data_IF_305827213395
#
_entry.id   IF_305827213395
#
_cell.length_a   1.000
_cell.length_b   1.000
_cell.length_c   1.000
_cell.angle_alpha   90.00
_cell.angle_beta   90.00
_cell.angle_gamma   90.00
#
_symmetry.space_group_name_H-M   'P 1'
#
loop_
_entity.id
_entity.type
_entity.pdbx_description
1 polymer ?
#
# COMPACT_ATOMS: atom_id res chain seq x y z
N UNK A 1 4.00 8.68 18.39
CA UNK A 1 2.45 8.88 17.55
C UNK A 1 1.61 7.12 18.00
N UNK A 2 0.51 7.09 17.92
CA UNK A 2 -0.26 6.02 17.75
C UNK A 2 -0.28 5.61 16.23
N UNK A 3 -0.63 4.53 16.01
CA UNK A 3 -0.38 3.37 14.48
C UNK A 3 -2.23 3.81 14.67
N UNK A 4 -2.53 3.19 13.53
CA UNK A 4 -4.08 2.63 12.94
C UNK A 4 -3.49 1.24 12.27
N UNK A 5 -4.51 0.08 12.68
CA UNK A 5 -4.35 -0.94 12.17
C UNK A 5 -5.30 -0.73 11.07
N UNK A 6 -6.25 -1.46 9.58
CA UNK A 6 -6.67 -1.65 9.51
C UNK A 6 -6.94 -3.14 8.59
N UNK A 7 -7.73 -4.14 8.52
CA UNK A 7 -7.42 -5.19 7.43
C UNK A 7 -8.28 -4.83 6.61
N UNK A 8 -7.80 -5.16 5.48
CA UNK A 8 -8.72 -5.10 3.88
C UNK A 8 -8.91 -6.40 3.50
N UNK A 9 -10.47 -6.81 2.72
CA UNK A 9 -9.89 -8.14 1.62
C UNK A 9 -10.57 -7.58 0.61
N UNK A 10 -9.69 -8.62 -0.75
CA UNK A 10 -9.56 -7.62 -1.83
C UNK A 10 -10.65 -8.67 -2.60
N UNK A 11 -11.79 -8.32 -3.65
CA UNK A 11 -12.36 -9.66 -4.39
C UNK A 11 -12.70 -10.71 -3.66
N UNK A 12 -13.18 -10.61 -2.31
CA UNK A 12 -13.41 -11.59 -1.25
C UNK A 12 -12.09 -12.81 -1.24
N UNK A 13 -10.89 -12.53 -1.32
CA UNK A 13 -10.14 -13.73 -1.69
C UNK A 13 -9.05 -12.98 -0.87
N UNK A 14 -8.32 -11.72 -1.34
CA UNK A 14 -6.82 -11.79 -0.43
C UNK A 14 -7.59 -10.60 0.57
N UNK A 15 -6.49 -10.98 1.78
CA UNK A 15 -6.36 -10.44 2.85
C UNK A 15 -4.98 -9.08 2.88
N UNK A 16 -5.50 -8.31 3.56
CA UNK A 16 -4.30 -7.70 4.45
C UNK A 16 -4.49 -6.85 5.28
N UNK A 17 -3.43 -6.44 5.58
CA UNK A 17 -2.84 -5.90 7.24
C UNK A 17 -2.65 -4.91 6.71
N UNK A 18 -2.92 -3.59 6.92
CA UNK A 18 -2.23 -2.10 6.84
C UNK A 18 -1.84 -1.23 8.51
N UNK A 19 -0.92 -1.05 7.97
CA UNK A 19 -0.51 -0.12 9.44
C UNK A 19 -0.31 1.29 9.23
N UNK A 20 -0.73 2.34 9.57
CA UNK A 20 -0.77 3.87 9.38
C UNK A 20 0.08 4.41 10.65
N UNK A 21 0.77 5.20 10.20
CA UNK A 21 2.40 5.85 11.07
C UNK A 21 2.43 7.10 11.14
N UNK A 22 1.38 8.17 11.86
CA UNK A 22 1.84 9.43 11.59
C UNK A 22 3.31 9.68 12.20
N UNK A 23 4.18 10.30 11.48
CA UNK A 23 5.36 10.78 11.52
C UNK A 23 5.39 11.99 12.26
N UNK A 24 6.39 12.87 12.72
CA UNK A 24 6.74 14.26 13.32
C UNK A 24 6.53 15.45 12.51
N UNK A 25 6.62 15.07 11.00
CA UNK A 25 6.68 16.07 9.81
C UNK A 25 5.02 16.23 9.37
N UNK A 26 4.23 15.53 10.16
CA UNK A 26 2.73 15.28 9.91
C UNK A 26 1.97 14.33 8.75
N UNK A 27 2.98 13.75 8.05
CA UNK A 27 3.00 13.21 6.86
C UNK A 27 2.80 11.09 7.56
N UNK A 28 2.19 10.34 6.97
CA UNK A 28 1.81 9.14 7.33
C UNK A 28 2.96 8.39 6.09
N UNK A 29 3.03 7.53 6.95
CA UNK A 29 4.26 6.35 6.18
C UNK A 29 2.33 4.91 6.46
N UNK A 30 2.96 3.85 5.18
CA UNK A 30 1.77 3.29 5.50
C UNK A 30 2.90 1.52 5.54
N UNK A 31 2.70 0.71 6.18
CA UNK A 31 2.74 -0.49 6.19
C UNK A 31 1.99 -1.77 5.56
N UNK A 32 2.31 -2.68 5.18
CA UNK A 32 1.92 -3.78 4.93
C UNK A 32 2.39 -5.28 5.43
N UNK A 33 1.70 -5.75 6.74
CA UNK A 33 2.45 -6.92 7.48
C UNK A 33 1.74 -8.53 6.73
N UNK A 34 0.47 -7.74 6.46
CA UNK A 34 -0.36 -9.16 5.64
C UNK A 34 -0.44 -8.81 4.05
N UNK A 35 -0.16 -10.16 3.09
CA UNK A 35 -0.56 -10.00 2.19
C UNK A 35 -0.73 -11.12 1.34
N UNK A 36 -1.38 -11.66 0.04
CA UNK A 36 -1.42 -12.80 -0.60
C UNK A 36 0.38 -12.86 -1.37
N UNK A 37 0.33 -14.22 -1.26
CA UNK A 37 1.77 -14.41 -1.64
C UNK A 37 2.14 -13.82 -2.95
N UNK A 38 3.35 -13.57 -3.36
CA UNK A 38 3.83 -13.16 -4.80
C UNK A 38 4.83 -14.14 -5.65
N UNK A 39 4.37 -14.65 -6.44
CA UNK A 39 4.69 -15.20 -7.51
C UNK A 39 5.79 -14.45 -8.24
N UNK A 40 5.89 -13.27 -8.37
CA UNK A 40 6.50 -12.46 -9.36
C UNK A 40 7.16 -11.66 -8.91
N UNK A 41 7.99 -10.69 -9.70
CA UNK A 41 9.32 -10.18 -9.11
C UNK A 41 9.38 -9.17 -7.86
N UNK A 42 10.00 -9.46 -7.14
CA UNK A 42 9.93 -8.64 -5.16
C UNK A 42 10.11 -7.48 -5.70
N UNK A 43 10.76 -6.78 -6.64
CA UNK A 43 11.14 -5.53 -7.07
C UNK A 43 10.62 -4.48 -6.60
N UNK A 44 10.55 -3.79 -5.68
CA UNK A 44 10.15 -2.42 -5.19
C UNK A 44 9.82 -1.58 -6.27
N UNK A 45 10.25 -1.60 -7.44
CA UNK A 45 9.90 -0.67 -8.38
C UNK A 45 8.69 -1.52 -9.08
N UNK A 46 8.11 -2.44 -9.08
CA UNK A 46 7.52 -3.50 -9.95
C UNK A 46 5.98 -3.91 -9.06
N UNK A 47 6.50 -4.27 -7.44
CA UNK A 47 5.52 -4.23 -6.97
C UNK A 47 4.79 -3.31 -5.66
N UNK A 48 5.36 -2.31 -5.75
CA UNK A 48 4.91 -1.12 -4.71
C UNK A 48 5.28 -1.26 -3.27
N UNK A 49 5.93 -2.35 -2.93
CA UNK A 49 6.25 -3.20 -1.79
C UNK A 49 7.59 -3.54 -1.05
N UNK A 50 7.93 -2.55 -0.27
CA UNK A 50 9.78 -2.63 0.39
C UNK A 50 9.72 -4.22 0.96
N UNK A 51 10.92 -4.41 1.06
CA UNK A 51 11.45 -5.73 2.06
C UNK A 51 11.09 -5.86 3.21
N UNK A 52 10.95 -4.31 3.80
CA UNK A 52 10.44 -4.06 5.47
C UNK A 52 8.67 -3.98 5.14
N UNK A 53 8.13 -4.37 4.30
CA UNK A 53 6.82 -3.88 4.34
C UNK A 53 6.14 -2.49 4.27
N UNK A 54 7.24 -1.55 3.88
CA UNK A 54 6.77 -0.55 3.58
C UNK A 54 6.06 -0.27 1.91
N UNK A 55 4.55 0.03 2.20
CA UNK A 55 3.86 0.57 0.64
C UNK A 55 5.23 1.96 0.67
N UNK A 56 5.13 1.81 -0.55
CA UNK A 56 5.96 2.64 -1.78
C UNK A 56 5.03 3.91 -1.65
N UNK A 57 5.11 4.92 -1.59
CA UNK A 57 4.46 6.40 -2.09
C UNK A 57 5.77 7.28 -2.73
N UNK A 58 4.91 7.72 -3.74
CA UNK A 58 6.18 8.74 -4.47
C UNK A 58 6.41 9.82 -3.85
N UNK A 59 7.61 9.95 -3.71
CA UNK A 59 8.41 11.35 -2.44
C UNK A 59 7.41 12.91 -3.11
N UNK A 60 6.87 13.58 -2.12
CA UNK A 60 5.93 14.37 -1.93
C UNK A 60 4.78 14.56 -2.55
N UNK A 61 4.35 12.95 -2.25
CA UNK A 61 2.83 12.71 -2.82
C UNK A 61 2.52 11.79 -1.11
N UNK A 62 3.43 12.18 0.08
CA UNK A 62 3.02 11.55 1.24
C UNK A 62 1.75 12.00 2.27
N UNK A 63 0.75 11.30 2.36
CA UNK A 63 -0.34 11.01 3.20
C UNK A 63 -0.23 12.53 4.43
N UNK A 64 -1.01 13.45 4.12
CA UNK A 64 -0.54 14.32 5.78
C UNK A 64 -2.33 14.00 6.58
N UNK A 65 -3.34 12.85 5.47
CA UNK A 65 -4.15 12.68 6.47
C UNK A 65 -4.49 11.35 6.29
N UNK A 66 -5.07 10.76 7.96
CA UNK A 66 -5.24 9.60 7.67
C UNK A 66 -6.15 8.49 6.44
N UNK A 67 -7.38 9.77 6.48
CA UNK A 67 -8.16 9.44 5.25
C UNK A 67 -7.48 9.09 3.74
N UNK A 68 -6.39 10.15 3.55
CA UNK A 68 -5.54 9.98 2.33
C UNK A 68 -4.73 8.58 2.42
N UNK A 69 -3.83 8.42 3.92
CA UNK A 69 -3.35 7.23 3.66
C UNK A 69 -3.95 5.83 3.75
N UNK A 70 -5.41 5.85 4.13
CA UNK A 70 -5.72 4.79 4.07
C UNK A 70 -6.36 4.55 2.54
N UNK A 71 -7.09 5.87 1.63
CA UNK A 71 -7.05 5.56 0.22
C UNK A 71 -5.79 5.33 -0.30
N UNK A 72 -5.08 5.56 0.30
CA UNK A 72 -3.45 4.66 -0.66
C UNK A 72 -3.30 3.30 -0.21
N UNK A 73 -3.53 3.24 0.95
CA UNK A 73 -3.42 1.62 1.67
C UNK A 73 -4.82 0.49 0.84
N UNK A 74 -5.78 1.20 0.27
CA UNK A 74 -6.75 0.22 -0.61
C UNK A 74 -6.19 0.46 -1.90
N UNK A 75 -5.89 1.20 -2.25
CA UNK A 75 -5.03 1.60 -4.19
C UNK A 75 -4.09 0.39 -4.19
N UNK A 76 -3.44 0.41 -2.80
CA UNK A 76 -2.16 -0.51 -2.70
C UNK A 76 -2.46 -2.06 -2.99
N UNK A 77 -3.49 -2.44 -2.38
CA UNK A 77 -3.77 -3.77 -1.84
C UNK A 77 -4.94 -4.01 -3.05
N UNK A 78 -5.76 -3.24 -3.96
CA UNK A 78 -5.88 -3.74 -4.90
C UNK A 78 -5.18 -3.93 -6.17
N UNK A 79 -4.21 -3.29 -6.01
CA UNK A 79 -2.91 -2.99 -6.99
C UNK A 79 -1.69 -4.41 -6.90
N UNK A 80 -1.91 -4.92 -5.64
CA UNK A 80 -0.72 -5.40 -5.48
C UNK A 80 -1.67 -7.12 -5.82
N UNK A 81 -2.81 -7.19 -5.37
CA UNK A 81 -3.93 -8.11 -6.19
C UNK A 81 -3.61 -8.62 -7.28
N UNK A 82 -3.57 -7.58 -8.14
CA UNK A 82 -3.60 -7.58 -9.66
C UNK A 82 -2.55 -8.12 -9.94
N UNK A 83 -1.27 -7.72 -9.18
CA UNK A 83 -0.10 -7.78 -9.43
C UNK A 83 0.56 -8.95 -9.55
N UNK A 84 0.13 -10.14 -8.37
CA UNK A 84 0.26 -11.25 -8.31
C UNK A 84 -0.31 -12.01 -8.96
N UNK A 85 -1.17 -11.51 -9.57
CA UNK A 85 -2.29 -12.16 -10.46
C UNK A 85 -1.33 -12.11 -11.79
N UNK A 86 -1.44 -11.45 -12.81
CA UNK A 86 -0.62 -10.97 -13.43
C UNK A 86 0.89 -10.51 -14.11
N UNK A 87 1.68 -10.25 -13.16
CA UNK A 87 2.67 -9.74 -12.79
C UNK A 87 3.22 -8.21 -13.40
N UNK A 88 1.78 -7.87 -13.50
CA UNK A 88 1.72 -6.04 -13.88
C UNK A 88 1.28 -5.32 -13.07
N UNK A 89 1.57 -4.45 -12.30
CA UNK A 89 1.27 -3.57 -11.39
C UNK A 89 0.35 -2.43 -12.63
N UNK A 90 -1.17 -2.23 -11.87
CA UNK A 90 -2.16 -1.67 -13.22
C UNK A 90 -1.49 -0.64 -13.14
N UNK A 91 -0.53 -0.41 -14.53
CA UNK A 91 -0.14 0.93 -14.76
C UNK A 91 -1.06 2.30 -14.87
N UNK A 92 -1.73 2.64 -13.83
CA UNK A 92 -2.27 3.64 -13.09
C UNK A 92 -1.18 4.64 -12.01
N UNK A 93 -0.74 6.00 -12.93
CA UNK A 93 -1.20 7.22 -12.05
C UNK A 93 -2.60 6.95 -11.62
N UNK A 94 -2.91 6.02 -10.96
CA UNK A 94 -4.33 6.60 -9.78
C UNK A 94 -2.87 7.51 -9.27
N UNK A 95 -2.86 8.74 -9.46
CA UNK A 95 -2.82 9.88 -8.83
C UNK A 95 -3.91 9.62 -7.71
N UNK A 96 -3.27 8.97 -6.05
CA UNK A 96 -4.31 9.51 -5.42
C UNK A 96 -4.38 10.31 -5.15
N UNK A 97 -4.62 11.26 -5.59
CA UNK A 97 -4.81 13.06 -5.09
C UNK A 97 -6.40 13.09 -4.51
N UNK A 98 -5.62 12.69 -2.65
CA UNK A 98 -6.62 13.28 -2.36
C UNK A 98 -6.42 14.67 -1.68
#
# INVERSE_FOLDING_TARGET
MAAVTKNYRVDGRDDYTLTYQKKWNGTYEIHCSRHPHNPQSRSMNDCHLGSDGKVCVASGKEPRSLDKAKAIGMAFAEGYSHYVRTGIFPNGAKRVNV
#
